data_IF_192242805031
#
_entry.id   IF_192242805031
#
_cell.length_a   1.000
_cell.length_b   1.000
_cell.length_c   1.000
_cell.angle_alpha   90.00
_cell.angle_beta   90.00
_cell.angle_gamma   90.00
#
_symmetry.space_group_name_H-M   'P 1'
#
loop_
_entity.id
_entity.type
_entity.pdbx_description
1 polymer ?
#
# COMPACT_ATOMS: atom_id res chain seq x y z
N UNK A 1 -9.20 7.59 -13.06
CA UNK A 1 -8.30 6.26 -13.04
C UNK A 1 -7.57 5.91 -11.75
N UNK A 2 -7.70 4.88 -10.90
CA UNK A 2 -8.07 4.88 -9.76
C UNK A 2 -6.76 4.32 -8.79
N UNK A 3 -6.90 4.81 -7.67
CA UNK A 3 -5.76 4.85 -7.03
C UNK A 3 -4.77 3.51 -6.79
N UNK A 4 -4.60 2.13 -7.15
CA UNK A 4 -4.52 1.16 -7.02
C UNK A 4 -3.28 1.34 -8.37
N UNK A 5 -3.30 2.36 -9.28
CA UNK A 5 -2.34 2.45 -10.47
C UNK A 5 -1.09 2.82 -10.52
N UNK A 6 -1.21 3.43 -9.04
CA UNK A 6 0.27 3.55 -8.61
C UNK A 6 1.03 2.96 -7.65
N UNK A 7 0.60 2.90 -6.75
CA UNK A 7 0.70 1.62 -5.93
C UNK A 7 1.16 0.43 -6.94
N UNK A 8 0.36 0.10 -7.84
CA UNK A 8 0.79 -1.53 -8.68
C UNK A 8 2.06 -1.21 -9.72
N UNK A 9 2.08 -0.08 -9.92
CA UNK A 9 3.36 0.72 -10.73
C UNK A 9 4.49 0.67 -10.01
N UNK A 10 4.50 0.70 -8.29
CA UNK A 10 5.76 1.13 -7.32
C UNK A 10 6.11 -0.66 -7.12
N UNK A 11 5.19 -1.28 -7.21
CA UNK A 11 5.03 -2.65 -6.60
C UNK A 11 5.57 -3.40 -8.00
N UNK A 12 5.61 -2.96 -9.18
CA UNK A 12 5.85 -3.59 -10.09
C UNK A 12 7.94 -3.53 -10.47
N UNK A 13 7.75 -2.11 -10.36
CA UNK A 13 9.29 -1.54 -10.29
C UNK A 13 10.47 -2.64 -9.06
N UNK A 14 9.73 -2.91 -7.78
CA UNK A 14 10.36 -3.66 -6.60
C UNK A 14 10.49 -4.94 -7.23
N UNK A 15 9.24 -5.67 -7.51
CA UNK A 15 9.36 -6.85 -7.22
C UNK A 15 8.93 -7.66 -8.57
N UNK A 16 8.91 -7.00 -9.68
CA UNK A 16 9.04 -7.33 -10.94
C UNK A 16 7.83 -8.32 -12.00
N UNK A 17 6.69 -8.06 -11.25
CA UNK A 17 5.69 -8.41 -11.30
C UNK A 17 4.79 -7.95 -11.24
N UNK A 18 3.14 -8.67 -11.58
CA UNK A 18 2.03 -7.90 -11.04
C UNK A 18 1.23 -8.19 -9.91
N UNK A 19 0.70 -6.76 -9.06
CA UNK A 19 0.54 -7.70 -7.62
C UNK A 19 -1.50 -8.01 -8.05
N UNK A 20 -1.66 -7.81 -9.13
CA UNK A 20 -3.17 -8.25 -9.51
C UNK A 20 -4.15 -7.44 -8.94
N UNK A 21 -3.69 -6.20 -8.70
CA UNK A 21 -4.92 -4.97 -8.16
C UNK A 21 -6.07 -4.65 -9.15
N UNK A 22 -6.82 -4.71 -9.07
CA UNK A 22 -7.69 -4.88 -10.26
C UNK A 22 -9.09 -3.43 -9.69
N UNK A 23 -9.26 -3.16 -8.52
CA UNK A 23 -10.13 -1.96 -8.37
C UNK A 23 -9.89 -1.28 -7.19
N UNK A 24 -10.30 -0.85 -6.01
CA UNK A 24 -10.56 -0.01 -5.04
C UNK A 24 -9.20 -0.43 -3.93
N UNK A 25 -8.23 0.40 -3.62
CA UNK A 25 -7.39 1.18 -2.49
C UNK A 25 -7.63 -0.15 -1.21
N UNK A 26 -8.89 -0.02 -0.87
CA UNK A 26 -9.16 -0.68 0.26
C UNK A 26 -8.70 -2.30 0.07
N UNK A 27 -9.14 -3.04 -1.19
CA UNK A 27 -8.94 -3.86 -1.54
C UNK A 27 -7.42 -4.87 -1.80
N UNK A 28 -6.82 -4.09 -1.96
CA UNK A 28 -5.37 -3.93 -2.79
C UNK A 28 -4.70 -4.88 -1.64
N UNK A 29 -4.69 -5.12 -0.75
CA UNK A 29 -4.25 -5.92 -0.01
C UNK A 29 -4.28 -7.29 0.06
N UNK A 30 -5.85 -7.64 0.13
CA UNK A 30 -6.18 -8.79 -0.13
C UNK A 30 -6.16 -9.62 -1.29
N UNK A 31 -6.82 -8.20 -2.80
CA UNK A 31 -6.18 -8.87 -4.08
C UNK A 31 -4.77 -9.30 -4.41
N UNK A 32 -3.45 -8.78 -3.60
CA UNK A 32 -2.39 -9.22 -3.45
C UNK A 32 -2.37 -10.82 -3.15
N UNK A 33 -2.92 -10.76 -1.95
CA UNK A 33 -2.44 -12.28 -1.40
C UNK A 33 -3.58 -13.29 -1.79
N UNK A 34 -4.62 -13.38 -2.34
CA UNK A 34 -5.04 -13.81 -3.44
C UNK A 34 -4.44 -14.20 -4.36
N UNK A 35 -3.96 -13.46 -5.21
CA UNK A 35 -3.16 -13.33 -6.80
C UNK A 35 -1.71 -14.30 -6.52
N UNK A 36 -0.96 -13.57 -5.28
CA UNK A 36 -0.05 -14.97 -4.59
C UNK A 36 -0.12 -14.98 -3.38
N UNK A 37 -0.25 -16.05 -2.67
CA UNK A 37 -0.60 -16.81 -1.87
C UNK A 37 0.75 -17.42 -1.42
N UNK A 38 1.46 -17.90 -2.08
CA UNK A 38 2.65 -18.37 -1.71
C UNK A 38 3.94 -17.21 -1.58
N UNK A 39 3.91 -15.69 -1.29
CA UNK A 39 4.30 -14.93 -1.68
C UNK A 39 3.87 -14.03 -0.12
N UNK A 40 2.49 -13.91 -0.08
CA UNK A 40 2.18 -12.87 0.46
C UNK A 40 0.65 -13.48 2.11
N UNK A 41 0.72 -13.01 3.11
CA UNK A 41 -0.32 -13.14 4.01
C UNK A 41 -1.20 -11.98 4.21
N UNK A 42 -1.97 -11.96 4.99
CA UNK A 42 -2.49 -10.71 5.85
C UNK A 42 -2.10 -10.88 6.98
N UNK A 43 -2.02 -9.35 7.24
CA UNK A 43 -1.48 -9.34 9.07
C UNK A 43 -2.28 -7.87 8.98
N UNK A 44 -2.32 -7.74 10.83
CA UNK A 44 -2.22 -6.37 11.44
C UNK A 44 -1.38 -5.61 11.45
N UNK A 45 -0.26 -6.92 11.71
CA UNK A 45 1.08 -5.79 11.91
C UNK A 45 1.86 -5.62 10.87
N UNK A 46 2.43 -4.23 10.31
CA UNK A 46 3.15 -4.13 9.29
C UNK A 46 4.79 -5.09 9.33
N UNK A 47 4.93 -4.71 7.98
CA UNK A 47 6.45 -5.52 7.94
C UNK A 47 6.79 -5.03 6.47
N UNK A 48 8.42 -5.09 6.20
CA UNK A 48 9.30 -4.09 5.20
C UNK A 48 8.51 -4.71 3.59
N UNK A 49 8.07 -4.43 2.79
CA UNK A 49 7.80 -4.73 1.31
C UNK A 49 6.11 -4.84 1.14
N UNK A 50 5.91 -4.82 2.66
CA UNK A 50 4.21 -4.92 2.74
C UNK A 50 3.35 -3.99 2.03
N UNK A 51 2.64 -4.42 1.21
CA UNK A 51 1.22 -3.57 0.47
C UNK A 51 0.26 -3.37 1.73
N UNK A 52 -0.07 -2.15 2.27
CA UNK A 52 -1.26 -1.56 3.23
C UNK A 52 -2.64 -1.04 2.27
N UNK A 53 -3.64 -1.68 2.93
CA UNK A 53 -4.81 -1.12 2.46
C UNK A 53 -5.52 -0.51 3.82
N UNK A 54 -5.60 0.98 3.60
CA UNK A 54 -6.96 1.53 4.77
C UNK A 54 -8.56 1.23 3.64
N UNK A 55 -8.54 0.67 5.14
CA UNK A 55 -10.04 0.45 4.85
C UNK A 55 -11.32 1.56 4.97
N UNK A 56 -11.10 2.72 5.53
CA UNK A 56 -12.10 3.71 5.83
C UNK A 56 -11.66 4.48 5.11
N UNK A 57 -10.62 4.31 3.95
CA UNK A 57 -9.77 5.99 3.47
C UNK A 57 -9.23 4.71 2.13
N UNK A 58 -10.28 5.10 0.94
CA UNK A 58 -10.22 4.01 -0.30
C UNK A 58 -8.28 4.35 -0.59
N UNK A 59 -7.44 3.93 -0.11
CA UNK A 59 -6.26 4.06 -0.24
C UNK A 59 -5.18 3.36 -0.23
N UNK A 60 -3.69 2.83 -0.65
CA UNK A 60 -2.73 1.74 -0.88
C UNK A 60 -1.66 2.76 -0.35
N UNK A 61 -0.47 1.55 -0.43
CA UNK A 61 0.79 2.44 -0.49
C UNK A 61 1.78 1.02 -0.36
N UNK A 62 3.27 1.17 0.55
CA UNK A 62 4.10 0.59 0.82
C UNK A 62 4.63 0.51 1.91
N UNK A 63 4.88 -0.37 2.36
CA UNK A 63 5.86 -0.05 4.09
C UNK A 63 7.18 -0.23 3.26
N UNK A 64 8.06 1.06 3.60
CA UNK A 64 9.52 0.72 3.53
C UNK A 64 10.45 0.75 4.87
N UNK A 65 9.83 0.88 5.96
CA UNK A 65 10.09 0.86 7.43
C UNK A 65 9.16 0.41 8.29
N UNK A 66 9.66 -0.16 9.04
CA UNK A 66 9.38 -1.09 10.09
C UNK A 66 10.28 -1.05 11.57
N UNK A 67 10.01 -0.46 12.89
CA UNK A 67 10.91 -0.37 14.12
C UNK A 67 10.18 -1.49 15.04
N UNK A 68 8.98 -1.83 14.71
CA UNK A 68 8.30 -2.57 15.88
C UNK A 68 7.50 -1.19 16.57
N UNK A 69 7.84 0.27 16.58
CA UNK A 69 6.93 1.43 17.04
C UNK A 69 6.55 2.55 15.87
N UNK A 70 7.38 2.46 14.75
CA UNK A 70 7.05 3.56 13.21
C UNK A 70 6.67 2.80 12.55
N UNK A 71 6.12 3.27 11.94
CA UNK A 71 5.76 2.53 10.05
C UNK A 71 6.36 3.54 9.11
N UNK A 72 7.40 3.82 8.25
CA UNK A 72 7.28 4.32 7.44
C UNK A 72 6.99 4.03 5.56
N UNK A 73 5.87 4.65 5.75
CA UNK A 73 5.68 4.46 4.55
C UNK A 73 5.83 5.22 3.05
N UNK A 74 5.64 4.41 1.58
CA UNK A 74 5.69 5.15 0.66
C UNK A 74 4.13 5.01 0.17
N UNK A 75 3.73 6.32 -0.06
CA UNK A 75 2.54 6.79 -0.64
C UNK A 75 2.00 7.81 -1.67
N UNK A 76 1.26 7.43 -2.24
CA UNK A 76 0.93 8.61 -3.42
C UNK A 76 -0.64 9.07 -3.51
N UNK A 77 -0.87 9.86 -4.43
CA UNK A 77 -2.00 10.65 -4.64
C UNK A 77 -3.00 11.37 -3.26
N UNK A 78 -2.58 11.70 -2.22
CA UNK A 78 -2.69 12.67 -1.38
C UNK A 78 -3.80 13.22 -1.67
N UNK A 79 -3.64 14.26 -2.82
CA UNK A 79 -4.63 15.11 -3.39
C UNK A 79 -6.26 14.45 -3.61
N UNK A 80 -6.20 13.14 -3.52
CA UNK A 80 -7.52 12.72 -4.17
C UNK A 80 -7.87 13.06 -5.20
N UNK A 81 -7.01 13.04 -6.46
CA UNK A 81 -7.10 13.95 -7.87
C UNK A 81 -7.12 12.12 -8.10
N UNK A 82 -7.83 12.00 -9.70
CA UNK A 82 -7.00 11.50 -10.58
C UNK A 82 -5.80 11.77 -11.58
N UNK A 83 -4.84 11.58 -11.19
CA UNK A 83 -3.71 12.01 -12.01
C UNK A 83 -2.97 11.07 -13.20
N UNK A 84 -2.23 11.55 -13.99
CA UNK A 84 -2.03 10.08 -15.20
C UNK A 84 -0.82 8.99 -14.27
N UNK A 85 -0.59 8.23 -15.18
CA UNK A 85 0.06 7.47 -14.77
C UNK A 85 1.88 7.88 -14.26
N UNK A 86 1.93 8.85 -15.27
CA UNK A 86 3.49 9.77 -15.46
C UNK A 86 3.66 10.95 -14.52
N UNK A 87 2.44 11.23 -14.28
CA UNK A 87 2.28 12.48 -12.87
C UNK A 87 2.50 11.67 -11.54
N UNK A 88 2.17 10.57 -11.65
CA UNK A 88 2.08 9.57 -10.16
C UNK A 88 3.21 9.33 -10.23
N UNK A 89 4.10 8.72 -11.15
CA UNK A 89 5.64 8.28 -10.76
C UNK A 89 6.35 10.11 -9.77
N UNK A 90 6.07 10.95 -9.83
CA UNK A 90 6.63 12.33 -9.19
C UNK A 90 5.87 12.50 -8.18
N UNK A 91 4.49 11.75 -7.60
CA UNK A 91 4.37 12.05 -6.29
C UNK A 91 4.03 10.82 -5.23
N UNK A 92 5.31 10.24 -5.45
CA UNK A 92 5.71 9.18 -3.96
C UNK A 92 6.16 10.37 -2.75
N UNK A 93 5.02 10.55 -1.70
CA UNK A 93 5.56 11.10 -0.22
C UNK A 93 5.92 9.79 0.08
N UNK A 94 6.60 9.70 0.95
CA UNK A 94 7.61 9.36 2.52
C UNK A 94 7.24 10.03 3.21
N UNK A 95 6.51 9.00 4.43
CA UNK A 95 6.44 9.59 5.68
C UNK A 95 5.90 8.73 6.80
N UNK A 96 6.85 8.93 8.07
CA UNK A 96 7.03 7.89 8.83
C UNK A 96 5.69 8.68 10.20
N UNK A 97 5.04 7.36 10.53
CA UNK A 97 3.88 7.79 11.83
C UNK A 97 4.48 6.10 12.59
N UNK A 98 3.56 6.72 13.80
CA UNK A 98 3.94 5.56 14.64
C UNK A 98 2.63 4.71 14.11
N UNK A 99 2.55 3.46 14.40
CA UNK A 99 1.30 2.67 13.81
C UNK A 99 0.24 2.73 14.27
N UNK A 100 0.02 3.45 15.64
CA UNK A 100 -1.54 3.75 16.00
C UNK A 100 -2.44 4.71 15.40
N UNK A 101 -1.18 5.85 14.92
CA UNK A 101 -1.24 6.97 14.42
C UNK A 101 -1.91 6.59 13.15
N UNK A 102 -1.14 6.07 12.74
CA UNK A 102 -1.13 4.96 10.80
C UNK A 102 -2.34 4.22 11.08
N UNK A 103 -3.02 3.69 11.88
CA UNK A 103 -4.14 2.94 12.08
C UNK A 103 -5.33 3.53 12.10
N UNK A 104 -5.30 4.53 13.10
CA UNK A 104 -6.50 5.95 13.37
C UNK A 104 -6.86 6.60 12.00
N UNK A 105 -5.25 7.43 11.29
CA UNK A 105 -5.70 7.86 10.32
C UNK A 105 -6.70 7.09 9.27
N UNK A 106 -6.46 5.62 8.75
CA UNK A 106 -6.75 5.00 7.72
C UNK A 106 -8.38 4.32 8.77
N UNK A 107 -8.95 4.44 9.70
CA UNK A 107 -9.91 3.94 10.17
C UNK A 107 -10.21 2.11 10.28
N UNK A 108 -8.56 1.62 10.36
CA UNK A 108 -8.43 0.16 10.12
C UNK A 108 -7.13 0.31 8.80
N UNK A 109 -6.65 -0.76 9.14
CA UNK A 109 -5.66 -0.99 8.15
C UNK A 109 -5.57 -2.53 8.03
N UNK A 110 -5.27 -2.84 6.86
CA UNK A 110 -4.65 -4.42 6.21
C UNK A 110 -3.73 -4.25 5.23
N UNK A 111 -2.49 -5.49 6.28
CA UNK A 111 -1.06 -5.51 5.83
C UNK A 111 -1.30 -6.61 4.75
N UNK A 112 -0.37 -6.83 3.59
CA UNK A 112 -0.47 -8.04 2.40
C UNK A 112 1.00 -8.07 2.90
N UNK A 113 1.90 -9.07 4.02
CA UNK A 113 3.06 -9.14 4.27
C UNK A 113 3.68 -9.97 3.93
N UNK A 114 4.93 -9.66 3.03
CA UNK A 114 6.00 -10.78 2.41
C UNK A 114 5.92 -12.61 3.31
N UNK A 115 5.70 -13.29 3.04
CA UNK A 115 6.32 -14.67 3.76
C UNK A 115 7.50 -15.06 3.45
#
# INVERSE_FOLDING_TARGET
>A
MTLPKKAWGRFYEIHGYSPGFTGDGWKCAKQLVNAHPDKFKISSTPAVGAIFSCIGRNHVGIVIGWDGTNITIQEGNLDGKTNSFAEAKKDWHTVTYTLSQFVSICHGVEFAIPI
#
